data_IF_499148935039
#
_entry.id   IF_499148935039
#
_cell.length_a   1.000
_cell.length_b   1.000
_cell.length_c   1.000
_cell.angle_alpha   90.00
_cell.angle_beta   90.00
_cell.angle_gamma   90.00
#
_symmetry.space_group_name_H-M   'P 1'
#
loop_
_entity.id
_entity.type
_entity.pdbx_description
1 polymer ?
#
# COMPACT_ATOMS: atom_id res chain seq x y z
N UNK A 1 5.07 -9.62 -19.02
CA UNK A 1 3.93 -9.96 -18.54
C UNK A 1 3.18 -9.08 -19.58
N UNK A 2 2.06 -10.08 -19.90
CA UNK A 2 0.73 -8.93 -20.62
C UNK A 2 -0.10 -8.39 -19.66
N UNK A 3 -0.76 -7.30 -19.77
CA UNK A 3 -1.71 -6.74 -18.26
C UNK A 3 -2.64 -8.11 -17.76
N UNK A 4 -3.82 -8.81 -18.67
CA UNK A 4 -4.44 -9.53 -18.21
C UNK A 4 -3.88 -10.93 -17.51
N UNK A 5 -2.55 -10.60 -17.87
CA UNK A 5 -2.34 -12.38 -16.76
C UNK A 5 -1.39 -11.25 -15.59
N UNK A 6 -0.90 -10.19 -15.36
CA UNK A 6 -0.44 -9.60 -14.00
C UNK A 6 -1.92 -9.64 -13.06
N UNK A 7 -2.87 -9.22 -13.76
CA UNK A 7 -4.35 -9.20 -12.74
C UNK A 7 -4.28 -10.69 -12.66
N UNK A 8 -4.57 -11.44 -12.90
CA UNK A 8 -5.07 -13.03 -12.85
C UNK A 8 -4.11 -13.59 -11.33
N UNK A 9 -2.60 -12.79 -11.80
CA UNK A 9 -1.26 -13.20 -10.80
C UNK A 9 -1.95 -12.62 -9.72
N UNK A 10 -2.44 -11.46 -9.25
CA UNK A 10 -2.46 -10.41 -8.40
C UNK A 10 -3.70 -10.98 -7.63
N UNK A 11 -4.84 -11.12 -8.11
CA UNK A 11 -5.82 -11.92 -7.87
C UNK A 11 -5.72 -13.22 -6.85
N UNK A 12 -5.11 -13.91 -7.64
CA UNK A 12 -4.62 -15.33 -7.02
C UNK A 12 -3.89 -15.37 -5.70
N UNK A 13 -3.54 -14.14 -5.75
CA UNK A 13 -2.54 -13.78 -4.68
C UNK A 13 -3.48 -13.00 -3.62
N UNK A 14 -4.68 -12.29 -3.93
CA UNK A 14 -5.07 -11.57 -2.87
C UNK A 14 -6.19 -12.42 -2.23
N UNK A 15 -6.81 -13.64 -3.16
CA UNK A 15 -7.76 -14.96 -2.55
C UNK A 15 -7.18 -15.76 -1.69
N UNK A 16 -5.57 -15.89 -2.23
CA UNK A 16 -4.64 -16.95 -1.00
C UNK A 16 -4.69 -15.49 0.17
N UNK A 17 -4.41 -14.88 0.12
CA UNK A 17 -4.20 -13.88 1.72
C UNK A 17 -5.46 -14.13 2.55
N UNK A 18 -7.19 -13.99 1.82
CA UNK A 18 -8.31 -13.99 2.19
C UNK A 18 -8.68 -15.82 3.03
N UNK A 19 -7.96 -16.26 2.15
CA UNK A 19 -7.77 -17.83 3.14
C UNK A 19 -7.09 -18.06 4.23
N UNK A 20 -5.77 -17.78 4.20
CA UNK A 20 -5.24 -17.67 4.71
C UNK A 20 -4.96 -16.73 5.76
N UNK A 21 -5.38 -15.72 5.88
CA UNK A 21 -5.13 -14.46 6.78
C UNK A 21 -6.37 -13.62 7.03
N UNK A 22 -7.40 -13.89 6.21
CA UNK A 22 -8.82 -13.00 5.83
C UNK A 22 -8.37 -11.41 6.11
N UNK A 23 -8.94 -10.46 7.22
CA UNK A 23 -8.25 -9.15 7.31
C UNK A 23 -6.69 -9.15 7.79
N UNK A 24 -6.36 -8.31 6.86
CA UNK A 24 -4.70 -7.96 7.45
C UNK A 24 -4.68 -6.65 7.84
N UNK A 25 -5.53 -5.87 7.96
CA UNK A 25 -5.58 -4.75 8.35
C UNK A 25 -3.89 -4.19 10.04
N UNK A 26 -4.45 -5.23 10.74
CA UNK A 26 -3.43 -5.56 11.94
C UNK A 26 -1.78 -6.65 11.49
N UNK A 27 -1.79 -6.92 10.68
CA UNK A 27 -0.61 -7.20 10.18
C UNK A 27 -0.31 -6.43 10.05
N UNK A 28 -0.04 -5.73 8.70
CA UNK A 28 -0.26 -4.27 7.73
C UNK A 28 0.60 -3.40 8.72
N UNK A 29 -0.58 -2.83 9.62
CA UNK A 29 -0.38 -1.53 10.69
C UNK A 29 0.78 -2.01 11.86
N UNK A 30 1.15 -3.43 11.96
CA UNK A 30 2.47 -4.18 13.06
C UNK A 30 3.23 -3.81 12.04
N UNK A 31 3.79 -4.42 10.57
CA UNK A 31 4.82 -3.97 10.00
C UNK A 31 5.07 -2.09 9.35
N UNK A 32 3.57 -2.01 9.46
CA UNK A 32 4.44 -0.13 8.89
C UNK A 32 4.67 0.63 10.36
N UNK A 33 3.93 -0.15 11.32
CA UNK A 33 4.38 1.19 13.04
C UNK A 33 5.92 0.33 12.96
N UNK A 34 6.39 -0.90 12.72
CA UNK A 34 8.04 -1.40 13.11
C UNK A 34 8.44 -0.53 12.23
N UNK A 35 8.12 0.11 11.32
CA UNK A 35 9.16 0.74 10.14
C UNK A 35 9.24 2.69 10.43
N UNK A 36 7.92 2.71 11.12
CA UNK A 36 7.82 4.09 10.90
C UNK A 36 7.39 4.43 12.96
N UNK A 37 7.73 4.16 14.03
CA UNK A 37 7.30 4.32 15.23
C UNK A 37 6.67 5.80 15.60
N UNK A 38 7.59 6.83 14.69
CA UNK A 38 6.83 7.68 14.49
C UNK A 38 5.21 8.23 14.48
N UNK A 39 4.87 7.37 13.37
CA UNK A 39 3.73 7.33 12.86
C UNK A 39 2.51 7.30 13.78
N UNK A 40 3.12 6.15 14.69
CA UNK A 40 2.06 5.97 15.56
C UNK A 40 1.47 7.44 16.82
N UNK A 41 2.53 8.30 17.05
CA UNK A 41 2.56 9.45 17.26
C UNK A 41 1.72 10.55 16.98
N UNK A 42 2.20 10.41 15.54
CA UNK A 42 1.46 10.99 14.11
C UNK A 42 -0.21 11.12 14.52
N UNK A 43 -0.14 9.58 14.89
CA UNK A 43 -2.14 9.43 14.73
C UNK A 43 -2.59 9.74 15.95
N UNK A 44 -1.75 9.78 17.05
CA UNK A 44 -2.85 10.25 18.44
C UNK A 44 -2.61 11.83 18.37
N UNK A 45 -1.58 12.45 17.97
CA UNK A 45 -1.76 14.04 17.84
C UNK A 45 -3.16 14.49 16.17
N UNK A 46 -3.18 13.86 15.21
CA UNK A 46 -3.84 14.24 14.15
C UNK A 46 -5.09 13.83 13.76
N UNK A 47 -5.69 12.91 14.68
CA UNK A 47 -6.71 12.14 14.62
C UNK A 47 -7.51 11.54 16.00
N UNK A 48 -8.30 12.06 16.63
CA UNK A 48 -9.26 12.11 17.62
C UNK A 48 -10.35 11.05 17.84
N UNK A 49 -10.41 10.27 16.51
CA UNK A 49 -11.69 9.34 16.49
C UNK A 49 -10.95 7.86 16.65
N UNK A 50 -11.71 7.26 15.91
CA UNK A 50 -11.34 5.34 16.29
C UNK A 50 -10.19 4.97 15.23
N UNK A 51 -9.00 4.94 15.63
CA UNK A 51 -7.98 4.42 15.88
C UNK A 51 -8.26 3.30 14.35
N UNK A 52 -8.89 2.41 15.29
CA UNK A 52 -8.65 1.00 14.82
C UNK A 52 -9.59 1.43 12.72
N UNK A 53 -10.31 2.14 13.16
CA UNK A 53 -11.09 2.38 11.92
C UNK A 53 -10.31 3.44 11.04
N UNK A 54 -9.40 4.47 11.59
CA UNK A 54 -8.42 4.85 10.09
C UNK A 54 -7.12 3.90 9.91
N UNK A 55 -7.36 2.71 10.79
CA UNK A 55 -6.25 2.04 10.10
C UNK A 55 -6.46 1.32 9.13
N UNK A 56 -7.78 0.62 9.18
CA UNK A 56 -8.68 -0.03 8.01
C UNK A 56 -9.10 0.97 7.19
N UNK A 57 -9.34 2.17 7.14
CA UNK A 57 -9.07 3.17 5.50
C UNK A 57 -8.30 3.34 5.14
N UNK A 58 -7.15 3.11 5.49
CA UNK A 58 -5.44 3.34 5.31
C UNK A 58 -5.47 2.06 4.68
N UNK A 59 -5.50 0.95 4.98
CA UNK A 59 -5.07 -0.32 4.23
C UNK A 59 -6.43 -0.99 3.20
N UNK A 60 -7.08 -0.52 3.60
CA UNK A 60 -8.32 -0.43 2.35
C UNK A 60 -7.54 0.83 1.17
N UNK A 61 -7.14 2.11 1.42
CA UNK A 61 -6.59 2.87 0.20
C UNK A 61 -6.00 1.90 -0.15
N UNK A 62 -4.88 1.61 0.57
CA UNK A 62 -3.81 0.45 -0.23
C UNK A 62 -4.05 -0.52 -1.07
N UNK A 63 -4.41 -1.46 -0.38
CA UNK A 63 -5.36 -2.28 -1.52
C UNK A 63 -6.05 -1.98 -2.54
N UNK A 64 -6.38 -0.96 -2.70
CA UNK A 64 -7.66 -0.20 -3.46
C UNK A 64 -6.33 0.28 -4.71
N UNK A 65 -5.24 0.70 -4.36
CA UNK A 65 -4.35 1.33 -5.60
C UNK A 65 -3.60 -0.32 -6.25
N UNK A 66 -3.01 -1.05 -5.26
CA UNK A 66 -3.01 -2.13 -5.18
C UNK A 66 -3.67 -3.02 -6.71
N UNK A 67 -5.07 -3.02 -6.53
CA UNK A 67 -5.91 -3.70 -7.09
C UNK A 67 -5.99 -3.24 -8.30
N UNK A 68 -6.05 -1.74 -8.41
CA UNK A 68 -6.31 -1.14 -9.65
C UNK A 68 -5.43 -0.45 -10.81
N UNK A 69 -4.71 -0.58 -10.52
CA UNK A 69 -3.17 -0.34 -10.76
C UNK A 69 -2.89 -0.41 -12.54
N UNK A 70 -3.36 -1.98 -12.37
CA UNK A 70 -3.25 -2.34 -14.16
C UNK A 70 -4.31 -2.14 -14.51
N UNK A 71 -5.43 -1.56 -14.06
CA UNK A 71 -7.04 -1.42 -14.85
C UNK A 71 -6.79 0.25 -14.86
N UNK A 72 -6.40 0.88 -14.06
CA UNK A 72 -6.96 2.29 -14.15
C UNK A 72 -5.26 2.90 -13.26
N UNK A 73 -4.31 3.00 -14.37
CA UNK A 73 -3.32 3.59 -14.02
C UNK A 73 -3.51 5.15 -13.08
N UNK A 74 -3.73 5.87 -14.50
CA UNK A 74 -4.18 7.14 -14.47
C UNK A 74 -5.10 7.56 -13.20
N UNK A 75 -5.87 6.95 -12.85
CA UNK A 75 -6.98 6.95 -11.35
C UNK A 75 -6.31 6.93 -10.10
N UNK A 76 -5.00 5.77 -10.43
CA UNK A 76 -4.62 5.64 -8.94
C UNK A 76 -3.31 6.99 -9.07
N UNK A 77 -2.78 7.59 -10.27
CA UNK A 77 -1.76 8.34 -10.28
C UNK A 77 -2.46 9.40 -9.40
N UNK A 78 -3.60 9.75 -10.54
CA UNK A 78 -4.09 11.27 -9.98
C UNK A 78 -4.44 11.08 -8.46
N UNK A 79 -5.14 10.13 -8.12
CA UNK A 79 -5.40 9.62 -5.92
C UNK A 79 -4.35 10.04 -5.53
N UNK A 80 -3.13 8.98 -5.78
CA UNK A 80 -2.16 9.14 -4.87
C UNK A 80 -1.29 9.94 -4.86
N UNK A 81 -1.00 10.95 -5.88
CA UNK A 81 -0.30 12.23 -6.38
C UNK A 81 -1.39 13.07 -5.08
N UNK A 82 -2.60 13.33 -5.48
CA UNK A 82 -3.31 14.01 -4.90
C UNK A 82 -2.75 14.03 -3.07
N UNK A 83 -2.97 12.43 -2.75
CA UNK A 83 -3.31 12.19 -1.57
C UNK A 83 -1.73 12.35 -0.54
N UNK A 84 -0.16 12.34 -1.43
CA UNK A 84 0.85 12.33 -1.02
C UNK A 84 1.15 14.16 -0.75
N UNK A 85 0.76 14.45 -1.50
CA UNK A 85 0.99 16.15 -1.26
C UNK A 85 0.00 16.39 -0.21
N UNK A 86 -1.22 16.39 -0.38
CA UNK A 86 -1.63 16.56 1.09
C UNK A 86 -1.39 16.69 2.05
N UNK A 87 -0.88 14.96 2.84
CA UNK A 87 -0.54 14.51 3.75
C UNK A 87 1.11 14.99 4.45
N UNK A 88 1.69 15.41 3.26
CA UNK A 88 3.07 16.45 3.05
C UNK A 88 2.50 17.92 4.24
N UNK A 89 1.67 18.41 3.27
CA UNK A 89 1.65 19.77 3.31
C UNK A 89 0.75 20.33 4.36
N UNK A 90 -0.15 19.67 4.67
CA UNK A 90 -1.26 19.93 5.33
C UNK A 90 -1.02 19.09 7.17
N UNK A 91 -0.51 17.35 6.82
CA UNK A 91 -0.68 16.99 8.28
C UNK A 91 0.73 17.08 8.39
N UNK A 92 1.80 17.36 7.57
CA UNK A 92 3.35 17.17 8.07
C UNK A 92 3.82 15.49 8.25
N UNK A 93 2.82 14.79 7.20
CA UNK A 93 3.65 13.22 7.02
C UNK A 93 4.71 13.06 5.72
N UNK A 94 5.31 13.03 6.08
CA UNK A 94 6.68 12.72 5.30
C UNK A 94 6.34 11.53 4.21
N UNK A 95 6.31 11.92 2.79
CA UNK A 95 5.84 10.62 1.17
C UNK A 95 6.10 9.33 1.79
N UNK A 96 8.10 9.15 2.53
CA UNK A 96 7.79 7.59 3.21
C UNK A 96 7.04 7.13 3.67
N UNK A 97 6.51 7.94 4.75
CA UNK A 97 5.09 6.82 5.50
C UNK A 97 3.95 6.25 4.34
N UNK A 98 3.94 7.55 3.41
CA UNK A 98 3.47 6.89 2.73
C UNK A 98 3.20 6.20 1.78
N UNK A 99 4.44 5.63 1.09
CA UNK A 99 5.42 4.63 0.21
C UNK A 99 5.51 3.22 1.67
N UNK A 100 5.57 3.41 2.34
CA UNK A 100 5.85 2.62 3.66
C UNK A 100 4.68 1.59 3.96
N UNK A 101 3.39 2.15 3.68
CA UNK A 101 2.15 1.49 4.07
C UNK A 101 2.16 0.85 3.41
N UNK A 102 1.80 1.30 2.00
CA UNK A 102 1.98 0.43 0.49
C UNK A 102 2.85 -0.70 0.58
N UNK A 103 4.07 -0.53 0.97
CA UNK A 103 4.92 -1.98 1.40
C UNK A 103 4.73 -2.53 2.06
N UNK A 104 4.49 -2.28 3.27
CA UNK A 104 3.64 -2.77 4.32
C UNK A 104 2.40 -4.07 3.89
N UNK A 105 1.46 -3.64 3.34
CA UNK A 105 0.57 -3.98 2.88
C UNK A 105 1.13 -5.09 1.37
N UNK A 106 1.80 -4.33 0.78
CA UNK A 106 2.74 -5.84 -0.27
C UNK A 106 3.78 -7.06 0.33
N UNK A 107 4.20 -6.54 1.68
CA UNK A 107 4.76 -7.82 2.28
C UNK A 107 3.77 -8.41 3.23
N UNK A 108 2.54 -8.25 3.75
CA UNK A 108 1.75 -9.16 4.16
C UNK A 108 0.86 -10.12 3.28
N UNK A 109 0.52 -9.55 1.45
CA UNK A 109 0.43 -10.62 0.77
C UNK A 109 1.35 -11.43 0.20
N UNK A 110 2.61 -10.86 -0.07
CA UNK A 110 4.02 -11.41 -0.54
C UNK A 110 4.41 -12.42 0.63
N UNK A 111 4.13 -12.68 1.50
CA UNK A 111 4.65 -13.33 2.61
C UNK A 111 3.68 -14.77 2.49
N UNK A 112 2.59 -14.89 1.85
CA UNK A 112 1.46 -15.88 1.85
C UNK A 112 1.65 -16.63 0.32
N UNK A 113 2.84 -15.88 -0.27
CA UNK A 113 2.78 -16.32 -1.66
C UNK A 113 4.27 -17.43 -1.42
N UNK A 114 3.92 -18.79 -2.02
CA UNK A 114 5.33 -19.81 -1.95
C UNK A 114 6.28 -19.38 -2.67
N UNK A 115 7.65 -19.70 -2.05
CA UNK A 115 9.07 -18.97 -2.31
C UNK A 115 9.49 -19.63 -3.45
N UNK A 116 8.49 -20.73 -4.27
CA UNK A 116 9.04 -20.64 -6.13
C UNK A 116 8.12 -20.34 -6.94
N UNK A 117 7.12 -19.42 -6.43
CA UNK A 117 6.15 -18.66 -7.46
C UNK A 117 6.73 -17.19 -7.50
N UNK A 118 7.93 -17.47 -8.74
CA UNK A 118 8.71 -15.88 -9.59
C UNK A 118 7.41 -15.37 -10.15
N UNK A 119 6.46 -15.89 -11.01
CA UNK A 119 5.61 -15.25 -11.77
C UNK A 119 4.74 -14.44 -10.62
N UNK A 120 4.39 -14.27 -9.58
CA UNK A 120 3.56 -13.94 -8.54
C UNK A 120 4.06 -12.44 -7.93
N UNK A 121 5.70 -12.85 -7.12
CA UNK A 121 6.79 -12.30 -6.88
C UNK A 121 6.78 -11.17 -7.84
N UNK A 122 7.07 -11.45 -8.79
CA UNK A 122 7.79 -10.64 -10.48
C UNK A 122 6.70 -9.71 -10.40
N UNK A 123 5.07 -9.67 -10.05
CA UNK A 123 4.08 -9.07 -10.20
C UNK A 123 4.28 -8.15 -9.16
N UNK A 124 4.17 -8.36 -7.68
CA UNK A 124 4.20 -7.76 -6.70
C UNK A 124 5.17 -6.74 -6.68
N UNK A 125 6.39 -7.26 -7.02
CA UNK A 125 8.17 -6.49 -7.09
C UNK A 125 7.47 -5.20 -8.08
N UNK A 126 6.42 -5.48 -9.23
CA UNK A 126 6.46 -4.21 -9.94
C UNK A 126 5.55 -2.86 -9.58
N UNK A 127 4.88 -3.87 -9.01
CA UNK A 127 3.66 -2.72 -8.15
C UNK A 127 4.50 -1.75 -7.23
N UNK A 128 5.05 -2.36 -6.47
CA UNK A 128 6.07 -1.66 -5.35
C UNK A 128 7.00 -0.87 -6.00
N UNK A 129 8.05 -0.61 -6.93
CA UNK A 129 8.58 -0.36 -7.95
C UNK A 129 7.55 0.82 -8.37
N UNK A 130 6.36 0.77 -9.15
CA UNK A 130 5.42 1.57 -9.74
C UNK A 130 5.02 2.34 -8.49
N UNK A 131 4.07 2.23 -8.01
CA UNK A 131 3.93 3.08 -6.73
C UNK A 131 4.89 4.00 -6.25
N UNK A 132 5.65 3.02 -5.86
CA UNK A 132 7.37 3.92 -4.56
C UNK A 132 7.38 4.74 -5.92
N UNK A 133 7.63 4.36 -7.16
CA UNK A 133 7.97 5.80 -8.02
C UNK A 133 7.20 7.19 -8.09
N UNK A 134 5.74 6.46 -8.29
CA UNK A 134 4.68 7.67 -7.78
C UNK A 134 4.89 7.93 -6.71
N UNK A 135 4.93 8.23 -5.58
CA UNK A 135 5.28 8.52 -4.16
C UNK A 135 5.91 9.91 -4.35
N UNK A 136 7.42 9.27 -4.95
CA UNK A 136 9.30 10.04 -5.71
C UNK A 136 8.95 10.89 -6.12
N UNK A 137 8.15 10.54 -7.29
CA UNK A 137 7.89 11.57 -8.20
C UNK A 137 6.85 13.19 -7.44
N UNK A 138 5.91 12.54 -6.89
CA UNK A 138 5.09 13.92 -6.14
C UNK A 138 6.25 14.69 -4.98
N UNK A 139 7.33 13.60 -4.62
CA UNK A 139 8.04 14.16 -3.59
C UNK A 139 8.95 15.14 -4.24
N UNK A 140 9.46 15.06 -5.40
CA UNK A 140 9.75 16.09 -6.35
C UNK A 140 9.01 17.09 -6.34
N UNK A 141 8.11 17.21 -5.98
CA UNK A 141 7.20 18.44 -6.57
C UNK A 141 6.99 19.51 -5.00
N UNK A 142 7.58 18.81 -4.00
CA UNK A 142 7.82 19.57 -2.56
C UNK A 142 9.20 20.23 -2.38
#
# INVERSE_FOLDING_TARGET
MQVEQKRRLLEQSLERVVEQIGDITQPTMARYYGRFPAAVEAFERLWTGNRAQLEGEMVERALYCLMYWFESPGEIEIMLGGSVLHHNDTLRVPPEWYAGLVDATIDVIVATIPPGNGPELAVWDELRRELGGLVEQSRQLL
#
